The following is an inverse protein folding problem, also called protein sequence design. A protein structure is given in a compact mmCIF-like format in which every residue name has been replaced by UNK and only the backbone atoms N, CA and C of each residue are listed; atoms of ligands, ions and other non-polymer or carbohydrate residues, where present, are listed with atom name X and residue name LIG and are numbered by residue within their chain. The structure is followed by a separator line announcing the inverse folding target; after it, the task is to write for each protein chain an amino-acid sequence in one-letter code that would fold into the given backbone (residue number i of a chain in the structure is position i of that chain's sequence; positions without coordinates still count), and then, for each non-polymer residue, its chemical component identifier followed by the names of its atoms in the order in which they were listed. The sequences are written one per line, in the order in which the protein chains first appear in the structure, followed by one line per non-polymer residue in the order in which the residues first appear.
data_IF_789893630903
#
_entry.id   IF_789893630903
#
_cell.length_a   1.000
_cell.length_b   1.000
_cell.length_c   1.000
_cell.angle_alpha   90.00
_cell.angle_beta   90.00
_cell.angle_gamma   90.00
#
_symmetry.space_group_name_H-M   'P 1'
#
loop_
_entity.id
_entity.type
_entity.pdbx_description
1 polymer ?
#
# COMPACT_ATOMS: atom_id res chain seq x y z
N UNK A 1 -1.75 29.71 -2.18
CA UNK A 1 -1.98 28.43 -2.77
C UNK A 1 -2.84 27.86 -2.95
N UNK A 2 -4.13 27.52 -2.28
CA UNK A 2 -5.24 26.96 -1.80
C UNK A 2 -6.26 27.83 -2.99
N UNK A 3 -6.44 29.28 -2.67
CA UNK A 3 -7.54 29.84 -3.45
C UNK A 3 -7.02 29.83 -5.09
N UNK A 4 -5.12 29.74 -5.74
CA UNK A 4 -5.62 29.41 -6.91
C UNK A 4 -5.86 28.66 -7.76
N UNK A 5 -5.67 27.19 -6.69
CA UNK A 5 -6.23 26.30 -7.02
C UNK A 5 -7.45 25.48 -6.98
N UNK A 6 -7.90 26.28 -6.22
CA UNK A 6 -9.77 26.24 -6.18
C UNK A 6 -10.54 27.19 -7.48
N UNK A 7 -9.70 28.12 -7.66
CA UNK A 7 -10.16 28.93 -8.78
C UNK A 7 -9.76 29.07 -10.38
N UNK A 8 -8.56 28.30 -10.81
CA UNK A 8 -8.22 27.63 -12.13
C UNK A 8 -8.53 26.38 -12.39
N UNK A 9 -9.00 26.42 -13.59
CA UNK A 9 -9.11 25.21 -14.62
C UNK A 9 -8.11 23.91 -14.12
N UNK A 10 -6.64 24.72 -14.17
CA UNK A 10 -4.95 24.11 -14.15
C UNK A 10 -4.29 24.97 -13.51
N UNK A 11 -4.06 23.72 -12.36
CA UNK A 11 -3.35 23.92 -11.38
C UNK A 11 -2.20 22.94 -11.27
N UNK A 12 -0.80 23.75 -10.24
CA UNK A 12 0.49 23.10 -10.15
C UNK A 12 0.60 23.25 -8.69
N UNK A 13 0.34 22.25 -7.90
CA UNK A 13 0.77 22.20 -6.57
C UNK A 13 1.97 20.99 -6.58
N UNK A 14 3.47 21.49 -5.79
CA UNK A 14 4.48 20.86 -5.88
C UNK A 14 3.90 20.69 -3.96
N UNK A 15 4.09 19.55 -3.77
CA UNK A 15 3.75 18.20 -2.70
C UNK A 15 5.33 17.64 -1.94
N UNK A 16 5.65 18.09 -0.89
CA UNK A 16 6.69 17.13 -0.35
C UNK A 16 6.61 16.46 -0.08
N UNK A 17 7.02 15.28 -0.34
CA UNK A 17 7.70 14.00 0.01
C UNK A 17 8.64 13.35 1.07
N UNK A 18 7.99 12.91 2.52
CA UNK A 18 9.14 12.71 3.85
C UNK A 18 9.03 11.04 3.91
N UNK A 19 10.26 10.70 3.74
CA UNK A 19 10.14 9.01 3.54
C UNK A 19 10.88 8.97 5.75
N UNK A 20 10.27 7.89 6.08
CA UNK A 20 10.52 7.63 7.31
C UNK A 20 10.11 6.21 7.65
N UNK A 21 10.61 5.43 6.56
CA UNK A 21 10.25 3.97 6.37
C UNK A 21 11.52 3.18 6.96
N UNK A 22 11.92 2.71 8.40
CA UNK A 22 12.47 2.10 9.20
C UNK A 22 13.02 1.16 8.02
N UNK A 23 12.58 0.27 7.04
CA UNK A 23 13.50 -0.52 6.16
C UNK A 23 14.35 0.09 5.07
N UNK A 24 14.35 1.39 4.67
CA UNK A 24 14.94 2.40 3.89
C UNK A 24 15.63 3.65 4.49
N UNK A 25 15.11 3.61 5.80
CA UNK A 25 15.76 4.85 6.98
C UNK A 25 14.88 6.47 6.34
N UNK A 26 15.40 7.19 6.39
CA UNK A 26 14.87 8.89 6.36
C UNK A 26 15.59 9.10 5.01
N UNK A 27 14.13 9.25 4.38
CA UNK A 27 14.04 10.44 2.80
C UNK A 27 13.57 11.15 2.51
N UNK A 28 13.32 11.53 1.36
CA UNK A 28 13.01 12.68 1.18
C UNK A 28 12.32 13.45 -0.47
N UNK A 29 11.29 14.28 -1.18
CA UNK A 29 11.39 13.94 -2.07
C UNK A 29 10.33 15.20 -2.37
N UNK A 30 9.59 15.08 -3.86
CA UNK A 30 8.85 15.85 -4.27
C UNK A 30 7.66 15.66 -5.16
N UNK A 31 6.80 15.58 -5.00
CA UNK A 31 5.49 15.53 -6.55
C UNK A 31 5.12 16.60 -7.16
N UNK A 32 5.31 16.74 -8.00
CA UNK A 32 4.54 17.87 -8.66
C UNK A 32 2.64 17.24 -9.47
N UNK A 33 1.64 17.89 -8.74
CA UNK A 33 0.80 17.44 -9.02
C UNK A 33 -0.23 19.04 -9.77
N UNK A 34 -0.35 17.94 -10.93
CA UNK A 34 -0.77 19.07 -11.99
C UNK A 34 -2.48 18.58 -12.05
N UNK A 35 -3.31 19.58 -11.54
CA UNK A 35 -5.27 18.89 -11.96
C UNK A 35 -5.47 19.90 -12.84
N UNK A 36 -6.27 19.04 -13.83
CA UNK A 36 -6.89 19.50 -15.17
C UNK A 36 -8.37 19.25 -15.02
N UNK A 37 -9.04 20.02 -15.43
CA UNK A 37 -10.56 20.02 -15.73
C UNK A 37 -11.49 21.19 -17.06
N UNK A 38 -12.46 20.33 -17.24
CA UNK A 38 -13.09 21.57 -18.62
C UNK A 38 -13.36 22.77 -17.73
N UNK A 39 -13.58 23.75 -18.37
CA UNK A 39 -14.32 24.93 -17.92
C UNK A 39 -15.77 24.89 -17.15
N UNK A 40 -16.62 24.13 -17.76
CA UNK A 40 -17.88 22.96 -17.12
C UNK A 40 -17.49 22.65 -15.87
N UNK A 41 -16.69 21.73 -15.77
CA UNK A 41 -16.44 20.73 -14.43
C UNK A 41 -15.87 21.80 -13.75
N UNK A 42 -14.95 22.62 -13.88
CA UNK A 42 -14.73 23.56 -12.76
C UNK A 42 -15.89 24.49 -11.89
N UNK A 43 -16.52 25.22 -13.23
CA UNK A 43 -17.74 26.17 -12.81
C UNK A 43 -18.90 25.34 -11.66
N UNK A 44 -18.78 24.16 -11.62
CA UNK A 44 -19.84 22.89 -10.89
C UNK A 44 -19.05 22.44 -9.84
N UNK A 45 -17.56 22.43 -9.98
CA UNK A 45 -16.98 22.07 -8.75
C UNK A 45 -17.03 23.54 -8.06
N UNK A 46 -16.69 24.50 -8.14
CA UNK A 46 -16.82 25.95 -7.41
C UNK A 46 -17.98 26.26 -7.00
N UNK A 47 -19.44 25.35 -7.41
CA UNK A 47 -20.25 25.69 -7.05
C UNK A 47 -20.94 24.74 -6.11
N UNK A 48 -20.23 23.47 -6.07
CA UNK A 48 -20.64 22.61 -4.56
C UNK A 48 -19.52 23.00 -3.66
N UNK A 49 -18.32 23.31 -3.89
CA UNK A 49 -17.35 23.73 -3.33
C UNK A 49 -17.88 24.89 -2.29
N UNK A 50 -18.73 25.82 -2.94
CA UNK A 50 -19.27 26.81 -2.16
C UNK A 50 -20.31 27.02 -1.27
N UNK A 51 -21.18 25.55 -1.25
CA UNK A 51 -22.60 25.26 -0.57
C UNK A 51 -21.69 24.37 0.26
N UNK A 52 -20.37 23.79 0.10
CA UNK A 52 -19.69 23.23 1.12
C UNK A 52 -19.36 24.11 2.17
N UNK A 53 -19.75 24.59 3.48
CA UNK A 53 -18.88 25.34 4.29
C UNK A 53 -18.23 24.42 5.73
N UNK A 54 -18.12 23.59 5.30
CA UNK A 54 -17.42 22.17 6.27
C UNK A 54 -16.13 21.73 5.63
N UNK A 55 -15.99 21.83 3.85
CA UNK A 55 -14.69 21.13 3.41
C UNK A 55 -15.63 19.61 3.03
N UNK A 56 -16.52 18.72 3.52
CA UNK A 56 -17.29 17.42 3.30
C UNK A 56 -17.62 16.93 2.65
N UNK A 57 -17.76 18.12 1.10
CA UNK A 57 -18.70 18.09 0.20
C UNK A 57 -17.74 16.80 -0.72
N UNK A 58 -18.33 15.44 -0.98
CA UNK A 58 -17.75 14.91 -1.52
C UNK A 58 -17.70 15.30 -3.15
N UNK A 59 -16.61 16.48 -3.31
CA UNK A 59 -16.18 16.32 -4.72
C UNK A 59 -15.35 15.32 -5.13
N UNK A 60 -16.30 15.25 -6.35
CA UNK A 60 -15.27 14.23 -7.59
C UNK A 60 -13.97 14.85 -7.53
N UNK A 61 -12.87 14.60 -7.52
CA UNK A 61 -11.65 15.30 -7.67
C UNK A 61 -11.53 15.93 -9.72
N UNK A 62 -10.83 16.98 -9.52
CA UNK A 62 -10.55 16.78 -11.22
C UNK A 62 -10.04 16.23 -11.50
N UNK A 63 -9.41 15.92 -12.72
CA UNK A 63 -8.71 14.60 -13.71
C UNK A 63 -6.95 15.38 -12.81
N UNK A 64 -6.52 14.51 -12.81
CA UNK A 64 -4.77 14.67 -12.40
C UNK A 64 -3.69 14.27 -12.35
N UNK A 65 -2.89 14.51 -13.01
CA UNK A 65 -1.60 13.93 -13.33
C UNK A 65 -0.61 14.47 -12.42
N UNK A 66 0.19 13.13 -11.87
CA UNK A 66 1.32 13.33 -10.54
C UNK A 66 2.57 12.93 -11.09
N UNK A 67 3.47 13.46 -11.23
CA UNK A 67 4.79 13.07 -11.20
C UNK A 67 5.70 13.63 -9.59
N UNK A 68 6.24 12.30 -9.33
CA UNK A 68 7.42 12.35 -8.11
C UNK A 68 8.26 11.63 -8.39
N UNK A 69 9.34 11.84 -7.80
CA UNK A 69 10.95 11.93 -7.55
C UNK A 69 10.86 11.56 -5.74
N UNK A 70 11.51 10.70 -5.17
CA UNK A 70 12.33 10.51 -3.93
C UNK A 70 12.99 9.64 -3.60
N UNK A 71 13.91 9.91 -2.51
CA UNK A 71 15.12 9.05 -2.54
C UNK A 71 15.49 9.29 -0.92
N UNK A 72 16.03 8.09 -0.26
CA UNK A 72 16.54 7.56 1.08
C UNK A 72 18.24 7.93 0.88
N UNK A 73 18.31 7.60 2.57
CA UNK A 73 19.69 7.96 2.67
C UNK A 73 20.48 6.60 2.45
N UNK A 74 19.60 5.51 2.31
CA UNK A 74 20.44 4.27 2.13
C UNK A 74 20.38 3.70 0.98
N UNK A 75 20.02 4.78 0.11
CA UNK A 75 20.20 4.60 -1.74
C UNK A 75 18.94 4.43 -2.34
N UNK A 76 18.53 4.21 -1.58
CA UNK A 76 16.62 3.45 -2.74
C UNK A 76 16.25 4.70 -2.85
N UNK A 77 15.68 5.08 -4.22
CA UNK A 77 15.20 5.63 -4.76
C UNK A 77 14.09 5.40 -5.96
N UNK A 78 13.14 6.39 -5.79
CA UNK A 78 12.19 6.33 -6.96
C UNK A 78 11.75 7.74 -7.58
N UNK A 79 11.45 7.05 -9.37
CA UNK A 79 10.19 7.56 -9.69
C UNK A 79 9.35 7.79 -10.74
N UNK A 80 8.05 8.56 -10.33
CA UNK A 80 6.91 8.13 -10.62
C UNK A 80 6.18 8.67 -11.21
N UNK A 81 5.39 8.51 -12.09
CA UNK A 81 4.19 9.35 -13.19
C UNK A 81 2.90 8.75 -12.59
N UNK A 82 1.99 9.38 -12.81
CA UNK A 82 0.04 8.65 -12.68
C UNK A 82 -0.47 9.90 -13.39
N UNK A 83 -1.63 9.02 -13.99
CA UNK A 83 -2.73 9.98 -14.20
C UNK A 83 -4.20 8.95 -13.60
N UNK A 84 -5.16 10.34 -13.51
CA UNK A 84 -6.56 9.85 -12.53
C UNK A 84 -7.63 10.68 -13.36
N UNK A 85 -8.33 10.21 -14.04
CA UNK A 85 -9.87 10.84 -14.81
C UNK A 85 -10.57 10.00 -14.51
N UNK A 86 -11.92 11.08 -13.97
CA UNK A 86 -13.11 10.32 -14.70
C UNK A 86 -14.13 10.70 -15.16
N UNK A 87 -14.88 10.70 -15.66
CA UNK A 87 -16.44 10.68 -16.75
C UNK A 87 -17.34 10.22 -16.63
N UNK A 88 -18.53 11.18 -16.95
CA UNK A 88 -20.07 11.49 -16.56
C UNK A 88 -20.08 11.14 -15.31
N UNK A 89 -19.93 12.51 -14.41
CA UNK A 89 -20.45 12.20 -12.76
C UNK A 89 -19.46 11.40 -12.47
N UNK A 90 -18.15 10.75 -12.57
CA UNK A 90 -17.34 9.56 -11.99
C UNK A 90 -18.41 8.72 -11.94
N UNK A 91 -18.76 7.87 -12.92
CA UNK A 91 -19.59 6.93 -13.53
C UNK A 91 -18.42 6.01 -14.23
N UNK A 92 -17.28 7.03 -14.56
CA UNK A 92 -16.26 5.73 -15.56
C UNK A 92 -15.30 6.57 -14.77
N UNK A 93 -13.91 5.51 -14.04
CA UNK A 93 -12.66 6.14 -13.66
C UNK A 93 -11.71 5.19 -14.39
N UNK A 94 -10.71 6.01 -14.53
CA UNK A 94 -9.62 5.76 -15.43
C UNK A 94 -8.42 5.92 -14.41
N UNK A 95 -7.52 5.45 -14.35
CA UNK A 95 -6.04 5.44 -13.34
C UNK A 95 -5.11 4.66 -14.09
N UNK A 96 -3.85 5.33 -14.33
CA UNK A 96 -3.10 4.80 -14.76
C UNK A 96 -1.44 5.22 -14.50
N UNK A 97 -0.59 4.46 -14.54
CA UNK A 97 0.73 5.53 -13.73
C UNK A 97 1.87 3.75 -14.34
N UNK A 98 2.92 4.55 -13.52
CA UNK A 98 4.32 3.74 -13.68
C UNK A 98 5.60 4.21 -12.94
N UNK A 99 6.11 3.58 -12.22
CA UNK A 99 7.43 3.79 -11.54
C UNK A 99 8.41 3.32 -11.77
N UNK A 100 9.89 3.41 -12.09
CA UNK A 100 10.96 2.91 -11.91
C UNK A 100 12.13 3.84 -10.62
N UNK A 101 12.70 2.80 -10.47
CA UNK A 101 13.36 2.90 -9.21
C UNK A 101 14.66 1.84 -9.00
N UNK A 102 14.86 2.13 -7.70
CA UNK A 102 16.35 1.04 -7.28
C UNK A 102 16.02 1.07 -5.62
N UNK A 103 15.81 -0.30 -5.01
CA UNK A 103 15.81 -0.20 -3.78
C UNK A 103 16.69 -0.84 -2.78
N UNK A 104 17.23 -0.79 -2.00
CA UNK A 104 17.98 -1.43 -0.70
C UNK A 104 16.98 -1.93 0.19
N UNK A 105 17.15 -2.99 0.37
CA UNK A 105 15.66 -3.65 1.50
C UNK A 105 16.42 -4.77 2.28
N UNK A 106 16.44 -4.76 3.46
CA UNK A 106 16.84 -6.04 4.04
C UNK A 106 15.15 -7.29 3.83
N UNK A 107 15.43 -7.81 3.15
CA UNK A 107 14.81 -9.56 3.23
C UNK A 107 15.14 -10.46 3.99
N UNK A 108 13.71 -10.79 4.81
CA UNK A 108 13.96 -11.69 6.33
C UNK A 108 13.07 -13.06 5.96
N UNK A 109 13.67 -13.87 5.22
CA UNK A 109 13.54 -14.90 5.29
C UNK A 109 13.25 -17.09 6.10
N UNK A 110 12.04 -17.26 6.62
CA UNK A 110 12.54 -18.22 8.05
C UNK A 110 13.05 -19.42 6.80
N UNK A 111 14.31 -19.42 7.21
CA UNK A 111 14.66 -21.25 6.54
C UNK A 111 13.75 -22.04 7.41
N UNK A 112 13.60 -23.29 6.50
CA UNK A 112 12.40 -24.42 6.20
C UNK A 112 12.69 -24.70 8.10
N UNK A 113 11.83 -24.78 8.83
CA UNK A 113 11.93 -25.73 10.25
C UNK A 113 12.24 -27.40 10.05
N UNK A 114 13.47 -27.39 10.26
CA UNK A 114 14.10 -28.85 10.38
C UNK A 114 14.30 -28.85 11.73
N UNK A 115 12.97 -29.90 12.10
CA UNK A 115 12.81 -30.48 13.13
C UNK A 115 13.99 -31.29 14.11
N UNK A 116 15.03 -31.45 13.78
CA UNK A 116 16.31 -31.98 14.23
C UNK A 116 17.22 -30.71 14.60
N UNK A 117 17.43 -29.90 13.96
CA UNK A 117 18.32 -28.72 14.47
C UNK A 117 17.28 -27.44 15.78
N UNK A 118 16.23 -27.51 15.23
CA UNK A 118 15.41 -26.63 16.17
C UNK A 118 14.94 -25.47 15.45
N UNK A 119 14.21 -24.51 15.81
CA UNK A 119 13.87 -23.00 15.42
C UNK A 119 15.06 -22.57 14.93
N UNK A 120 15.11 -22.25 13.38
CA UNK A 120 16.55 -21.44 13.16
C UNK A 120 15.90 -19.83 12.86
N UNK A 121 16.64 -19.12 13.48
CA UNK A 121 16.60 -17.62 13.40
C UNK A 121 16.01 -17.42 11.62
N UNK A 122 15.00 -16.17 11.71
CA UNK A 122 14.92 -15.88 10.15
C UNK A 122 16.31 -15.27 9.69
N UNK A 123 16.70 -15.63 8.57
CA UNK A 123 17.89 -14.88 7.45
C UNK A 123 16.90 -13.78 7.18
N UNK A 124 18.31 -13.16 7.64
CA UNK A 124 18.67 -11.49 7.27
C UNK A 124 19.33 -11.38 5.90
N UNK A 125 19.14 -11.08 4.92
CA UNK A 125 20.36 -10.44 3.88
C UNK A 125 19.86 -9.45 3.49
N UNK A 126 20.68 -8.59 2.82
CA UNK A 126 20.71 -7.16 2.56
C UNK A 126 20.17 -7.66 0.57
N UNK A 127 19.61 -6.79 -0.27
CA UNK A 127 18.89 -6.87 -1.26
C UNK A 127 19.09 -5.23 -2.25
N UNK A 128 19.30 -5.70 -3.18
CA UNK A 128 19.59 -4.55 -3.96
C UNK A 128 18.63 -4.75 -4.91
N UNK A 129 17.82 -3.81 -5.62
CA UNK A 129 16.65 -4.17 -6.45
C UNK A 129 16.38 -3.39 -7.50
N UNK A 130 16.87 -3.05 -8.66
CA UNK A 130 16.16 -2.40 -9.82
C UNK A 130 15.39 -2.96 -10.41
N UNK A 131 13.75 -1.68 -10.59
CA UNK A 131 12.53 -2.13 -10.94
C UNK A 131 11.81 -1.33 -11.70
N UNK A 132 10.95 -1.69 -12.71
CA UNK A 132 10.32 -0.62 -13.40
C UNK A 132 8.80 -1.26 -13.04
N UNK A 133 7.67 -0.53 -13.28
CA UNK A 133 6.31 -1.04 -12.90
C UNK A 133 5.35 -0.28 -13.91
N UNK A 134 4.43 -0.25 -14.49
CA UNK A 134 2.55 -0.12 -15.11
C UNK A 134 2.18 -0.24 -14.69
N UNK A 135 0.81 0.29 -13.83
CA UNK A 135 -0.42 -0.10 -13.93
C UNK A 135 -1.45 0.74 -14.79
N UNK A 136 -2.59 0.16 -14.80
CA UNK A 136 -3.62 0.59 -15.50
C UNK A 136 -4.89 0.16 -14.88
N UNK A 137 -6.06 0.80 -14.84
CA UNK A 137 -7.06 0.60 -14.25
C UNK A 137 -8.49 0.85 -15.20
N UNK A 138 -9.32 0.56 -15.17
CA UNK A 138 -10.57 1.01 -15.71
C UNK A 138 -11.68 0.76 -14.81
N UNK A 139 -12.94 1.66 -14.08
CA UNK A 139 -13.53 1.30 -13.36
C UNK A 139 -15.35 1.61 -13.91
N UNK A 140 -16.38 1.44 -13.49
CA UNK A 140 -17.31 1.71 -13.68
C UNK A 140 -18.18 1.54 -12.65
N UNK A 141 -18.68 2.46 -12.62
CA UNK A 141 -19.63 2.71 -11.14
C UNK A 141 -21.49 2.26 -11.33
N UNK A 142 -21.81 1.15 -10.45
CA UNK A 142 -23.16 0.70 -11.11
C UNK A 142 -24.18 1.87 -10.39
N UNK A 143 -25.29 1.80 -11.36
CA UNK A 143 -26.08 2.66 -11.22
C UNK A 143 -26.86 3.00 -9.83
N UNK A 144 -26.78 3.88 -9.09
CA UNK A 144 -27.43 4.73 -7.97
C UNK A 144 -26.62 3.40 -6.74
N UNK A 145 -25.45 3.41 -6.65
CA UNK A 145 -24.67 2.97 -5.69
C UNK A 145 -23.43 3.48 -5.67
N UNK A 146 -22.90 3.29 -4.59
CA UNK A 146 -21.37 3.43 -4.66
C UNK A 146 -20.29 2.67 -4.64
N UNK A 147 -20.26 1.53 -5.23
CA UNK A 147 -20.07 0.65 -6.01
C UNK A 147 -19.63 0.70 -7.52
N UNK A 148 -17.73 0.48 -7.76
CA UNK A 148 -17.36 0.43 -8.68
C UNK A 148 -17.12 -0.82 -9.18
N UNK A 149 -16.89 -1.40 -10.39
CA UNK A 149 -16.61 -2.62 -10.98
C UNK A 149 -15.42 -2.35 -11.77
N UNK A 150 -14.32 -2.72 -11.91
CA UNK A 150 -13.49 -2.78 -12.66
C UNK A 150 -12.89 -4.10 -13.22
N UNK A 151 -11.39 -3.53 -14.15
CA UNK A 151 -10.64 -4.41 -14.68
C UNK A 151 -8.64 -3.70 -14.35
N UNK A 152 -7.90 -4.52 -13.64
CA UNK A 152 -6.28 -4.14 -13.81
C UNK A 152 -5.73 -4.65 -14.12
N UNK A 153 -4.74 -3.70 -15.00
CA UNK A 153 -3.49 -4.79 -15.35
C UNK A 153 -2.32 -4.13 -14.66
N UNK A 154 -1.17 -5.15 -14.25
CA UNK A 154 -0.13 -4.96 -13.97
C UNK A 154 1.30 -5.41 -14.88
N UNK A 155 2.01 -4.66 -15.05
CA UNK A 155 3.28 -5.27 -15.63
C UNK A 155 4.45 -4.46 -14.65
N UNK A 156 5.64 -5.67 -14.22
CA UNK A 156 6.51 -5.28 -13.82
C UNK A 156 7.69 -5.87 -14.18
N UNK A 157 8.86 -5.36 -13.87
CA UNK A 157 10.45 -6.17 -14.26
C UNK A 157 11.27 -5.67 -12.75
N UNK A 158 11.85 -6.57 -12.63
CA UNK A 158 12.57 -6.49 -11.50
C UNK A 158 13.94 -7.07 -11.43
N UNK A 159 15.38 -6.83 -11.21
CA UNK A 159 16.46 -7.73 -10.50
C UNK A 159 16.68 -7.46 -8.84
N UNK A 160 17.21 -8.80 -8.43
CA UNK A 160 17.45 -8.90 -7.26
C UNK A 160 18.54 -9.45 -7.04
N UNK A 161 19.84 -8.54 -6.66
CA UNK A 161 21.10 -8.87 -6.17
C UNK A 161 21.19 -8.72 -4.21
N UNK A 162 21.93 -9.86 -4.02
CA UNK A 162 22.50 -9.55 -2.63
C UNK A 162 23.74 -9.30 -2.52
N UNK A 163 24.69 -8.71 -1.19
CA UNK A 163 26.05 -8.85 -1.01
C UNK A 163 26.47 -9.99 -0.69
N UNK A 164 25.69 -10.60 -0.03
CA UNK A 164 26.01 -12.46 0.20
C UNK A 164 25.87 -13.12 -0.69
N UNK A 165 27.19 -13.32 -1.19
CA UNK A 165 27.48 -14.55 -2.65
C UNK A 165 26.78 -15.81 -2.65
N UNK A 166 26.49 -16.47 -1.34
CA UNK A 166 25.97 -17.68 -1.02
C UNK A 166 24.16 -17.46 -1.64
N UNK A 167 23.57 -16.10 -1.21
CA UNK A 167 22.01 -15.64 -1.64
C UNK A 167 22.19 -15.34 -2.73
N UNK A 168 22.82 -14.75 -3.23
CA UNK A 168 22.89 -14.25 -4.50
C UNK A 168 23.75 -15.33 -6.00
N UNK A 169 24.26 -16.63 -5.12
CA UNK A 169 24.12 -17.47 -6.42
C UNK A 169 22.94 -18.85 -5.97
N UNK A 170 21.90 -18.41 -5.32
CA UNK A 170 21.20 -19.14 -4.75
C UNK A 170 19.77 -18.22 -6.04
N UNK A 171 19.87 -17.60 -5.39
CA UNK A 171 18.54 -16.42 -6.09
C UNK A 171 18.92 -16.82 -7.94
N UNK A 172 20.50 -16.25 -8.51
CA UNK A 172 20.85 -17.73 -10.18
C UNK A 172 20.55 -18.72 -10.18
N UNK A 173 20.47 -19.13 -9.31
CA UNK A 173 20.16 -20.48 -9.68
C UNK A 173 18.97 -20.96 -9.79
N UNK A 174 18.25 -20.02 -9.03
CA UNK A 174 16.97 -20.91 -8.73
C UNK A 174 16.17 -19.50 -9.91
N UNK A 175 16.91 -19.21 -10.47
CA UNK A 175 15.99 -17.63 -11.64
C UNK A 175 15.53 -16.95 -11.16
N UNK A 176 15.54 -16.76 -9.80
CA UNK A 176 14.82 -15.35 -9.33
C UNK A 176 15.62 -14.16 -9.22
N UNK A 177 16.88 -14.24 -9.49
CA UNK A 177 17.32 -13.07 -9.62
C UNK A 177 16.97 -11.77 -10.48
N UNK A 178 16.25 -12.22 -11.52
CA UNK A 178 15.91 -11.42 -12.55
C UNK A 178 14.17 -11.66 -12.52
N UNK A 179 12.87 -11.03 -12.37
CA UNK A 179 11.62 -11.27 -12.88
C UNK A 179 11.08 -10.38 -13.64
N UNK A 180 10.21 -10.99 -14.84
CA UNK A 180 9.23 -10.73 -15.63
C UNK A 180 8.18 -10.50 -15.15
N UNK A 181 7.05 -9.43 -14.71
CA UNK A 181 5.32 -9.88 -14.37
C UNK A 181 4.59 -9.31 -15.14
N UNK A 182 3.43 -10.17 -15.13
CA UNK A 182 2.67 -9.74 -16.08
C UNK A 182 0.88 -10.24 -15.39
N UNK A 183 0.25 -9.40 -14.76
CA UNK A 183 -1.29 -9.25 -14.75
C UNK A 183 -2.45 -9.03 -15.07
N UNK A 184 -3.12 -9.73 -15.09
CA UNK A 184 -4.31 -8.82 -15.26
C UNK A 184 -5.53 -9.54 -14.38
N UNK A 185 -6.37 -8.18 -13.65
CA UNK A 185 -7.52 -8.68 -12.54
C UNK A 185 -8.59 -8.31 -12.78
N UNK A 186 -9.49 -8.30 -11.57
CA UNK A 186 -10.51 -7.75 -11.19
C UNK A 186 -10.84 -7.03 -10.24
N UNK A 187 -10.85 -5.87 -10.72
CA UNK A 187 -11.17 -4.77 -9.17
C UNK A 187 -12.77 -4.35 -8.68
N UNK A 188 -12.92 -4.17 -7.54
CA UNK A 188 -13.92 -3.98 -6.79
C UNK A 188 -14.37 -2.43 -5.59
N UNK A 189 -14.41 -1.73 -5.86
CA UNK A 189 -14.50 -1.01 -5.15
C UNK A 189 -16.26 0.09 -4.43
N UNK A 190 -15.80 0.02 -2.80
CA UNK A 190 -17.03 0.86 -2.25
C UNK A 190 -16.18 1.99 -1.58
N UNK A 191 -16.80 3.00 -1.96
CA UNK A 191 -16.44 4.48 -0.91
C UNK A 191 -17.69 5.34 -0.35
N UNK A 192 -17.93 5.42 0.46
CA UNK A 192 -19.05 6.27 1.17
C UNK A 192 -18.60 7.04 1.94
N UNK A 193 -17.05 7.25 2.20
CA UNK A 193 -16.34 8.50 2.96
C UNK A 193 -16.89 9.81 2.58
N UNK A 194 -16.86 10.25 3.67
CA UNK A 194 -16.91 11.89 3.59
C UNK A 194 -16.00 12.98 2.99
N UNK A 195 -15.13 12.17 2.86
CA UNK A 195 -13.74 13.19 2.78
C UNK A 195 -12.88 11.83 2.70
N UNK A 196 -12.12 12.48 0.92
CA UNK A 196 -10.95 11.51 0.89
C UNK A 196 -9.99 11.26 1.13
N UNK A 197 -9.63 12.42 1.98
CA UNK A 197 -8.43 12.56 2.62
C UNK A 197 -8.12 12.31 3.99
N UNK A 198 -9.13 13.19 4.65
CA UNK A 198 -9.32 12.81 6.07
C UNK A 198 -10.69 12.74 6.58
N UNK A 199 -11.12 11.46 6.22
CA UNK A 199 -12.41 10.91 6.49
C UNK A 199 -12.68 10.83 7.93
N UNK A 200 -13.81 11.68 8.45
CA UNK A 200 -14.63 11.14 9.91
C UNK A 200 -16.22 10.77 9.97
N UNK A 201 -16.32 10.26 8.72
CA UNK A 201 -17.96 9.44 8.98
C UNK A 201 -17.77 8.60 7.58
N UNK A 202 -18.27 7.47 7.35
CA UNK A 202 -18.59 6.44 6.29
C UNK A 202 -17.30 5.22 6.54
N UNK A 203 -17.56 4.40 5.10
CA UNK A 203 -16.67 3.44 4.92
C UNK A 203 -16.33 2.93 3.30
N UNK A 204 -15.17 2.89 3.10
CA UNK A 204 -14.60 2.01 2.02
C UNK A 204 -14.06 0.54 1.94
N UNK A 205 -14.27 0.43 1.04
CA UNK A 205 -13.73 -1.51 0.69
C UNK A 205 -12.90 -1.44 -0.77
N UNK A 206 -11.70 -1.66 -0.50
CA UNK A 206 -11.03 -2.19 -2.12
C UNK A 206 -11.14 -3.62 -2.04
N UNK A 207 -10.95 -4.51 -2.84
CA UNK A 207 -10.80 -5.56 -3.59
C UNK A 207 -10.27 -6.12 -4.87
N UNK A 208 -9.12 -6.08 -5.09
CA UNK A 208 -8.44 -6.91 -6.29
C UNK A 208 -8.21 -8.17 -6.46
N UNK A 209 -7.69 -9.00 -7.37
CA UNK A 209 -8.17 -10.19 -7.85
C UNK A 209 -7.28 -10.33 -8.90
N UNK A 210 -5.84 -10.50 -8.81
CA UNK A 210 -5.40 -10.50 -10.30
C UNK A 210 -4.41 -12.03 -10.23
N UNK A 211 -4.57 -12.41 -11.68
CA UNK A 211 -3.74 -13.31 -12.63
C UNK A 211 -2.62 -13.09 -13.12
N UNK A 212 -1.69 -13.51 -12.83
CA UNK A 212 0.01 -13.37 -13.21
C UNK A 212 -0.19 -14.93 -14.20
N UNK A 213 0.14 -14.35 -15.46
CA UNK A 213 0.62 -15.50 -16.23
C UNK A 213 1.53 -15.73 -17.31
N UNK A 214 2.23 -17.19 -17.95
CA UNK A 214 3.17 -16.81 -18.98
C UNK A 214 2.54 -16.29 -20.14
N UNK A 215 1.53 -16.75 -20.55
CA UNK A 215 0.41 -16.19 -21.65
C UNK A 215 0.60 -14.77 -21.67
N UNK A 216 0.39 -13.90 -20.76
CA UNK A 216 0.55 -12.76 -20.63
C UNK A 216 1.91 -11.62 -20.35
N UNK A 217 2.80 -12.81 -20.49
CA UNK A 217 4.07 -12.17 -20.06
C UNK A 217 4.90 -12.10 -18.93
N UNK A 218 4.07 -12.84 -17.77
CA UNK A 218 5.01 -13.29 -16.55
C UNK A 218 6.02 -14.83 -16.48
N UNK A 219 6.76 -14.42 -15.83
CA UNK A 219 7.78 -15.47 -15.87
C UNK A 219 7.18 -16.81 -14.64
N UNK A 220 5.90 -16.33 -14.12
CA UNK A 220 6.04 -17.46 -12.86
C UNK A 220 4.43 -17.11 -13.40
N UNK A 221 3.69 -18.12 -12.67
CA UNK A 221 2.00 -18.58 -12.47
C UNK A 221 1.74 -18.33 -11.01
N UNK A 222 0.71 -17.04 -10.96
CA UNK A 222 0.28 -17.16 -9.81
C UNK A 222 -0.56 -16.03 -9.24
N UNK A 223 -1.56 -16.44 -8.80
CA UNK A 223 -2.74 -15.65 -8.44
C UNK A 223 -2.65 -14.88 -6.85
N UNK A 224 -2.78 -13.45 -6.86
CA UNK A 224 -3.19 -12.45 -5.88
C UNK A 224 -4.50 -11.96 -5.58
N UNK A 225 -5.09 -12.02 -4.06
CA UNK A 225 -6.17 -11.44 -3.49
C UNK A 225 -5.59 -10.38 -3.06
N UNK A 226 -6.17 -9.42 -2.97
CA UNK A 226 -5.85 -7.79 -1.58
C UNK A 226 -6.99 -7.37 -1.32
N UNK A 227 -7.63 -7.53 -0.06
CA UNK A 227 -8.61 -6.77 0.21
C UNK A 227 -8.39 -5.87 1.28
N UNK A 228 -9.05 -4.53 1.14
CA UNK A 228 -8.84 -3.54 1.85
C UNK A 228 -9.87 -2.71 2.53
N UNK A 229 -10.35 -2.70 3.51
CA UNK A 229 -11.50 -1.79 4.74
C UNK A 229 -10.91 -0.96 5.06
N UNK A 230 -11.18 0.18 5.13
CA UNK A 230 -11.33 1.25 6.56
C UNK A 230 -13.26 1.72 7.08
N UNK A 231 -13.28 1.76 7.76
CA UNK A 231 -14.63 2.39 8.61
C UNK A 231 -14.34 3.79 9.31
N UNK A 232 -15.10 4.55 9.07
CA UNK A 232 -14.90 5.88 10.51
C UNK A 232 -16.19 6.04 11.13
N UNK A 233 -16.36 6.15 12.44
CA UNK A 233 -17.19 6.50 12.88
C UNK A 233 -17.34 7.17 13.98
N UNK A 234 -18.30 8.51 14.53
CA UNK A 234 -17.92 9.69 14.71
C UNK A 234 -18.92 9.00 16.25
N UNK A 235 -18.32 8.58 17.09
CA UNK A 235 -19.31 8.49 18.75
C UNK A 235 -19.37 9.94 19.58
N UNK A 236 -19.19 11.23 19.00
CA UNK A 236 -19.35 12.04 19.70
C UNK A 236 -19.26 13.20 18.64
N UNK A 237 -19.50 14.65 19.40
CA UNK A 237 -18.57 15.66 18.71
C UNK A 237 -17.28 15.82 18.45
N UNK A 238 -16.24 15.72 19.22
CA UNK A 238 -15.40 15.54 19.15
C UNK A 238 -14.40 14.17 19.17
N UNK A 239 -15.07 13.39 19.16
CA UNK A 239 -14.48 12.22 19.06
C UNK A 239 -14.72 10.51 17.95
N UNK A 240 -13.74 10.41 17.48
CA UNK A 240 -14.02 9.53 15.84
C UNK A 240 -13.15 8.23 16.72
N UNK A 241 -13.82 7.34 16.20
CA UNK A 241 -13.39 5.80 16.24
C UNK A 241 -12.98 5.30 14.71
N UNK A 242 -11.89 5.22 14.55
CA UNK A 242 -11.53 4.75 13.01
C UNK A 242 -11.24 3.34 13.20
N UNK A 243 -11.70 2.12 11.82
CA UNK A 243 -11.45 0.82 11.85
C UNK A 243 -10.47 0.81 10.71
N UNK A 244 -9.28 0.36 10.54
CA UNK A 244 -8.71 -0.68 8.69
C UNK A 244 -8.54 -1.90 9.32
N UNK A 245 -8.77 -2.77 7.90
CA UNK A 245 -8.16 -4.28 8.07
C UNK A 245 -7.68 -4.24 6.73
N UNK A 246 -6.63 -4.70 6.78
CA UNK A 246 -6.11 -5.65 4.92
C UNK A 246 -6.10 -6.94 5.19
N UNK A 247 -6.59 -7.71 4.18
CA UNK A 247 -6.24 -9.15 4.02
C UNK A 247 -5.69 -9.01 2.45
N UNK A 248 -3.84 -9.58 2.57
CA UNK A 248 -3.37 -10.00 1.03
C UNK A 248 -3.20 -11.39 0.92
N UNK A 249 -2.97 -12.50 0.05
CA UNK A 249 -2.80 -13.62 -0.51
C UNK A 249 -2.24 -13.74 -1.59
N UNK A 250 -0.90 -14.49 -1.49
CA UNK A 250 -0.62 -15.17 -2.62
C UNK A 250 -1.04 -16.45 -2.78
N UNK A 251 -1.32 -17.27 -4.30
CA UNK A 251 -1.63 -18.64 -4.65
C UNK A 251 -0.89 -19.04 -5.80
N UNK A 252 0.04 -19.65 -5.35
CA UNK A 252 0.36 -20.39 -6.44
C UNK A 252 0.79 -22.27 -6.65
N UNK A 253 1.15 -22.68 -7.99
CA UNK A 253 1.66 -24.37 -7.94
C UNK A 253 3.12 -24.20 -8.29
N UNK A 254 3.69 -23.25 -8.08
CA UNK A 254 5.46 -22.89 -8.74
C UNK A 254 6.18 -23.27 -7.00
N UNK A 255 7.38 -23.95 -7.45
CA UNK A 255 8.15 -24.39 -6.73
C UNK A 255 8.71 -22.93 -5.34
N UNK A 256 8.92 -21.92 -6.17
CA UNK A 256 9.59 -21.05 -5.42
C UNK A 256 9.22 -19.92 -6.69
N UNK A 257 8.70 -18.56 -5.44
CA UNK A 257 8.49 -17.00 -5.92
C UNK A 257 9.44 -16.42 -5.95
N UNK A 258 9.97 -15.04 -6.36
CA UNK A 258 10.77 -14.10 -5.46
C UNK A 258 10.20 -13.74 -4.41
N UNK A 259 11.52 -13.32 -3.56
CA UNK A 259 10.61 -13.34 -1.92
C UNK A 259 10.18 -11.96 -1.81
N UNK A 260 10.50 -10.68 -2.98
CA UNK A 260 9.60 -9.64 -3.35
C UNK A 260 8.20 -10.26 -3.87
N UNK A 261 8.06 -10.77 -4.27
CA UNK A 261 6.42 -10.70 -4.56
C UNK A 261 5.31 -11.32 -3.43
N UNK A 262 6.06 -12.10 -2.47
CA UNK A 262 5.34 -12.01 -1.25
C UNK A 262 5.04 -11.06 -0.50
N UNK A 263 3.27 -11.13 -0.01
CA UNK A 263 3.15 -9.90 0.62
C UNK A 263 3.53 -9.43 1.83
N UNK A 264 3.19 -9.00 2.75
CA UNK A 264 4.25 -8.33 4.31
C UNK A 264 2.89 -7.55 5.61
N UNK A 265 3.35 -7.87 6.57
CA UNK A 265 2.40 -7.11 7.37
C UNK A 265 3.33 -5.08 7.38
N UNK A 266 1.71 -4.49 6.42
CA UNK A 266 1.83 -3.43 6.75
C UNK A 266 1.50 -3.17 7.66
N UNK A 267 2.10 -2.25 8.39
CA UNK A 267 1.38 -1.54 10.03
C UNK A 267 2.54 -0.51 10.46
N UNK A 268 1.77 0.51 11.06
CA UNK A 268 2.18 1.99 11.31
C UNK A 268 3.62 1.00 12.54
N UNK A 269 5.07 1.13 12.55
CA UNK A 269 5.98 1.24 13.46
C UNK A 269 6.47 -0.67 13.05
N UNK A 270 6.03 -1.09 12.33
CA UNK A 270 6.63 -2.09 11.85
C UNK A 270 7.24 -2.15 9.86
N UNK A 271 9.13 -2.53 10.11
CA UNK A 271 9.52 -2.40 8.67
C UNK A 271 9.25 -3.30 7.82
N UNK A 272 8.84 -2.52 6.55
CA UNK A 272 8.34 -3.69 4.89
C UNK A 272 9.27 -4.89 4.97
N UNK A 273 9.14 -5.31 4.56
CA UNK A 273 9.29 -6.75 4.19
C UNK A 273 9.53 -7.58 5.46
N UNK A 274 9.49 -7.33 6.41
CA UNK A 274 10.24 -7.84 7.71
C UNK A 274 9.22 -9.16 8.32
N UNK A 275 7.92 -8.85 8.19
CA UNK A 275 7.40 -10.31 8.41
C UNK A 275 6.22 -10.40 7.06
N UNK A 276 6.72 -11.49 5.59
CA UNK A 276 5.75 -12.01 5.09
C UNK A 276 5.08 -13.20 4.96
N UNK A 277 4.40 -13.59 4.15
CA UNK A 277 4.35 -14.72 4.14
C UNK A 277 3.20 -14.94 2.74
N UNK A 278 2.60 -16.18 2.62
CA UNK A 278 1.27 -16.36 1.68
C UNK A 278 0.26 -15.73 2.21
N UNK A 279 -0.01 -15.60 3.06
CA UNK A 279 -1.28 -14.99 3.38
C UNK A 279 -1.11 -13.77 4.95
N UNK A 280 -1.45 -12.27 4.69
CA UNK A 280 -1.01 -11.46 5.47
C UNK A 280 -2.51 -10.85 5.85
N UNK A 281 -2.88 -10.79 7.33
CA UNK A 281 -4.18 -10.30 7.57
C UNK A 281 -3.37 -9.01 8.55
N UNK A 282 -3.95 -7.62 8.27
CA UNK A 282 -3.91 -6.52 9.21
C UNK A 282 -5.60 -6.06 9.58
N UNK A 283 -5.03 -5.23 11.04
CA UNK A 283 -6.34 -4.71 11.84
C UNK A 283 -5.83 -3.91 12.58
N UNK A 284 -6.31 -2.48 12.52
CA UNK A 284 -5.67 -1.63 13.14
C UNK A 284 -6.74 -0.73 13.84
N UNK A 285 -6.87 -0.25 14.62
CA UNK A 285 -8.02 0.56 15.72
C UNK A 285 -7.08 2.13 15.95
N UNK A 286 -7.88 3.08 15.56
CA UNK A 286 -7.40 4.55 15.89
C UNK A 286 -8.87 5.32 16.62
N UNK A 287 -8.34 5.87 17.52
CA UNK A 287 -9.15 6.61 18.09
C UNK A 287 -8.62 8.17 18.02
N UNK A 288 -9.22 8.90 17.52
CA UNK A 288 -9.24 10.54 17.40
C UNK A 288 -9.72 11.49 18.38
N UNK A 289 -9.42 12.45 18.67
CA UNK A 289 -9.92 13.61 19.28
C UNK A 289 -9.12 14.61 18.70
N UNK A 290 -10.81 15.73 18.30
CA UNK A 290 -10.36 16.56 17.81
C UNK A 290 -10.15 18.13 18.82
N UNK A 291 -9.10 18.33 19.20
CA UNK A 291 -9.08 19.53 20.20
C UNK A 291 -9.78 20.92 19.86
N UNK A 292 -9.41 21.17 18.49
CA UNK A 292 -10.51 22.26 17.61
C UNK A 292 -10.89 21.94 16.41
N UNK A 293 -10.53 22.80 15.47
CA UNK A 293 -11.70 22.63 13.92
C UNK A 293 -9.89 22.46 12.65
N UNK A 294 -8.58 22.39 13.81
CA UNK A 294 -7.53 22.67 13.26
C UNK A 294 -6.51 21.29 13.87
N UNK A 295 -6.47 20.85 15.07
CA UNK A 295 -5.65 20.14 15.79
C UNK A 295 -6.45 18.90 15.77
N UNK A 296 -6.06 17.79 15.55
CA UNK A 296 -6.91 16.32 15.93
C UNK A 296 -5.14 15.50 16.83
N UNK A 297 -5.67 15.01 17.64
CA UNK A 297 -4.98 13.58 18.49
C UNK A 297 -4.91 12.49 18.25
N UNK A 298 -4.27 11.40 18.12
CA UNK A 298 -4.84 10.27 17.94
C UNK A 298 -3.71 9.36 18.59
N UNK A 299 -4.28 8.14 18.83
CA UNK A 299 -3.85 6.95 19.25
C UNK A 299 -4.39 5.70 18.53
N UNK A 300 -3.16 4.67 18.37
CA UNK A 300 -3.58 3.78 17.47
C UNK A 300 -3.19 2.56 17.88
N UNK A 301 -3.76 1.25 17.69
CA UNK A 301 -3.30 -0.13 18.14
C UNK A 301 -3.77 -1.24 17.00
N UNK A 302 -2.27 -1.58 16.52
CA UNK A 302 -2.56 -2.72 14.80
C UNK A 302 -2.25 -4.19 15.46
N UNK A 303 -2.92 -5.03 14.60
CA UNK A 303 -2.27 -6.47 15.09
C UNK A 303 -2.30 -6.69 13.75
N UNK A 304 -0.85 -7.27 13.40
CA UNK A 304 -0.62 -8.62 11.73
C UNK A 304 -0.37 -9.56 12.11
N UNK A 305 -0.74 -10.20 11.33
CA UNK A 305 -1.36 -12.08 11.38
C UNK A 305 0.05 -12.40 9.78
N UNK A 306 0.54 -13.20 9.98
CA UNK A 306 1.29 -14.09 8.88
C UNK A 306 0.83 -15.15 8.75
N UNK A 307 0.26 -15.89 7.68
CA UNK A 307 0.54 -17.66 7.63
C UNK A 307 1.49 -17.74 6.24
N UNK A 308 2.36 -18.36 6.07
CA UNK A 308 2.84 -19.38 5.60
C UNK A 308 2.86 -21.03 5.23
N UNK A 309 2.85 -21.12 4.15
CA UNK A 309 2.71 -22.81 3.86
C UNK A 309 3.81 -23.33 2.99
N UNK A 310 4.56 -24.28 3.66
CA UNK A 310 6.01 -24.59 2.45
C UNK A 310 6.33 -26.31 2.97
N UNK A 311 6.93 -26.21 1.72
CA UNK A 311 7.44 -27.89 1.59
C UNK A 311 9.01 -28.11 2.06
N UNK A 312 8.62 -28.87 3.35
CA UNK A 312 9.93 -28.76 3.94
C UNK A 312 10.19 -30.72 3.78
N UNK A 313 11.59 -30.74 4.19
CA UNK A 313 12.31 -32.20 3.81
C UNK A 313 11.51 -33.14 4.83
N UNK A 314 10.96 -34.49 4.79
CA UNK A 314 10.41 -34.86 5.51
C UNK A 314 11.35 -35.96 5.58
N UNK A 315 12.70 -35.66 6.43
CA UNK A 315 13.81 -36.52 6.76
C UNK A 315 12.87 -38.30 7.45
N UNK A 316 11.94 -37.96 8.50
CA UNK A 316 12.10 -38.98 9.32
C UNK A 316 10.75 -40.00 8.62
N UNK A 317 10.44 -39.63 7.25
CA UNK A 317 9.55 -40.81 6.59
C UNK A 317 10.18 -40.73 5.13
N UNK A 318 11.37 -39.88 4.81
CA UNK A 318 11.90 -40.06 3.05
C UNK A 318 12.61 -41.53 3.04
N UNK A 319 12.62 -42.63 4.21
CA UNK A 319 12.70 -43.96 3.65
C UNK A 319 11.62 -44.90 3.70
N UNK A 320 10.23 -44.43 3.89
CA UNK A 320 9.16 -45.61 4.03
C UNK A 320 8.34 -44.81 2.28
N UNK A 321 7.84 -43.42 2.03
CA UNK A 321 7.35 -43.51 0.62
C UNK A 321 7.31 -41.94 -0.10
N UNK A 322 7.49 -40.93 0.96
CA UNK A 322 7.84 -39.96 0.72
C UNK A 322 8.86 -38.28 1.34
N UNK A 323 9.58 -38.14 0.79
CA UNK A 323 10.53 -37.10 1.12
C UNK A 323 10.25 -35.51 1.65
N UNK A 324 9.16 -35.36 1.59
CA UNK A 324 8.70 -33.98 1.43
C UNK A 324 7.49 -33.79 2.60
N UNK A 325 7.45 -33.05 3.37
CA UNK A 325 6.25 -32.86 4.09
C UNK A 325 5.48 -31.44 4.04
N UNK A 326 4.46 -30.74 3.79
CA UNK A 326 4.14 -29.62 4.37
C UNK A 326 4.54 -28.87 5.36
N UNK A 327 4.51 -28.02 5.95
CA UNK A 327 5.16 -27.15 7.34
C UNK A 327 4.42 -25.72 6.76
N UNK A 328 3.54 -25.61 8.07
CA UNK A 328 2.86 -24.25 8.29
C UNK A 328 3.43 -23.73 9.52
N UNK A 329 3.56 -21.95 8.86
CA UNK A 329 4.64 -21.31 9.65
C UNK A 329 3.51 -19.78 10.51
N UNK A 330 2.90 -19.73 11.51
CA UNK A 330 2.22 -18.45 11.55
C UNK A 330 3.06 -17.49 12.94
N UNK A 331 3.00 -15.84 12.45
CA UNK A 331 3.52 -15.01 13.00
C UNK A 331 2.68 -13.62 13.56
N UNK A 332 2.94 -13.87 14.60
CA UNK A 332 1.27 -12.58 15.32
C UNK A 332 2.65 -11.44 15.73
N UNK A 333 2.40 -9.74 15.03
CA UNK A 333 2.54 -9.21 15.72
C UNK A 333 2.10 -7.51 15.55
N UNK A 334 2.15 -7.22 17.09
CA UNK A 334 1.74 -5.83 17.37
C UNK A 334 2.26 -4.56 17.56
N UNK A 335 1.68 -3.45 16.92
CA UNK A 335 1.93 -1.91 16.72
C UNK A 335 1.06 -1.48 17.46
N UNK A 336 1.49 -0.51 18.10
CA UNK A 336 0.62 0.70 18.52
C UNK A 336 1.58 2.48 18.57
N UNK A 337 0.69 3.55 18.68
CA UNK A 337 1.54 4.53 18.52
C UNK A 337 0.61 5.73 19.02
N UNK A 338 1.04 6.88 19.35
CA UNK A 338 0.34 8.46 18.85
C UNK A 338 0.51 9.09 18.06
N UNK A 339 0.06 9.71 17.40
CA UNK A 339 0.22 11.39 16.73
C UNK A 339 -0.58 12.14 17.13
N UNK A 340 -0.22 13.54 15.94
CA UNK A 340 -1.42 14.50 16.37
C UNK A 340 -1.29 14.99 14.72
N UNK A 341 -2.26 15.41 14.33
CA UNK A 341 -2.86 16.08 13.17
C UNK A 341 -3.28 17.51 13.03
N UNK A 342 -2.94 17.84 12.05
CA UNK A 342 -2.71 19.89 12.11
C UNK A 342 -3.65 19.75 10.25
N UNK A 343 -4.89 20.25 10.21
CA UNK A 343 -5.63 20.68 9.41
C UNK A 343 -4.65 22.02 8.55
N UNK A 344 -4.03 21.65 7.22
CA UNK A 344 -3.34 22.76 6.50
C UNK A 344 -4.36 23.10 5.16
N UNK A 345 -4.81 22.28 4.71
CA UNK A 345 -6.10 23.39 3.68
C UNK A 345 -7.97 22.95 4.29
N UNK A 346 -7.70 24.11 4.91
CA UNK A 346 -9.29 23.79 5.07
C UNK A 346 -10.31 23.00 4.71
N UNK A 347 -10.50 24.14 2.77
CA UNK A 347 -11.49 24.12 1.91
C UNK A 347 -11.58 22.74 1.65
N UNK A 348 -10.47 21.36 1.38
CA UNK A 348 -10.11 20.09 1.50
C UNK A 348 -10.33 19.23 2.41
N UNK A 349 -10.16 19.48 3.39
CA UNK A 349 -10.25 18.82 5.17
C UNK A 349 -8.90 18.16 4.76
N UNK A 350 -7.72 18.61 4.30
CA UNK A 350 -6.81 18.06 4.26
C UNK A 350 -5.69 18.39 5.62
N UNK A 351 -5.59 16.81 6.09
CA UNK A 351 -4.80 16.97 7.69
C UNK A 351 -3.58 16.59 7.27
N UNK A 352 -2.41 17.17 8.27
CA UNK A 352 -0.87 16.51 7.72
C UNK A 352 -0.60 16.87 9.48
N UNK A 353 0.29 16.09 9.34
CA UNK A 353 1.19 15.44 11.50
C UNK A 353 2.08 14.46 10.99
N UNK A 354 2.27 14.03 12.37
CA UNK A 354 3.49 13.33 12.80
C UNK A 354 2.67 12.16 13.90
N UNK A 355 3.06 11.00 13.33
CA UNK A 355 2.81 9.58 14.39
C UNK A 355 4.31 9.09 15.11
N UNK A 356 4.08 8.72 16.03
CA UNK A 356 5.15 7.63 16.72
C UNK A 356 4.61 6.45 17.05
N UNK A 357 4.94 5.26 15.79
CA UNK A 357 4.88 3.89 16.02
C UNK A 357 5.92 3.36 16.91
N UNK A 358 5.44 1.96 17.65
CA UNK A 358 6.11 1.21 18.27
C UNK A 358 5.83 -0.18 17.88
N UNK A 359 6.51 -0.99 17.74
CA UNK A 359 6.88 -2.51 18.21
C UNK A 359 7.89 -3.39 18.75
N UNK A 360 7.48 -4.29 19.08
CA UNK A 360 8.28 -5.23 19.89
C UNK A 360 9.93 -4.51 20.02
N UNK A 361 10.18 -4.72 18.93
CA UNK A 361 12.18 -4.09 18.40
C UNK A 361 11.79 -2.72 17.52
N UNK A 362 11.28 -2.42 17.04
CA UNK A 362 10.93 -1.29 16.11
C UNK A 362 10.30 0.40 16.94
N UNK A 363 10.77 1.37 16.59
CA UNK A 363 10.56 2.64 16.75
C UNK A 363 10.69 3.59 15.40
N UNK A 364 9.30 4.15 15.08
CA UNK A 364 9.17 4.68 13.74
C UNK A 364 8.55 6.29 13.98
N UNK A 365 8.79 7.37 13.54
CA UNK A 365 8.28 8.42 13.25
C UNK A 365 8.06 8.96 12.20
N UNK A 366 6.82 8.85 11.82
CA UNK A 366 6.10 8.90 10.36
C UNK A 366 5.47 10.43 10.36
N UNK A 367 5.67 10.96 9.26
CA UNK A 367 5.20 12.09 8.49
C UNK A 367 3.54 11.67 7.66
N UNK A 368 2.94 12.01 8.28
CA UNK A 368 1.54 11.45 7.49
C UNK A 368 0.39 12.69 7.02
N UNK A 369 0.37 12.17 5.60
CA UNK A 369 -0.85 12.78 5.50
C UNK A 369 -2.72 12.10 5.34
N UNK A 370 -3.55 13.08 5.84
CA UNK A 370 -4.67 12.09 6.14
C UNK A 370 -4.42 11.61 7.43
N UNK A 371 -5.45 10.19 7.33
CA UNK A 371 -5.72 9.36 8.59
C UNK A 371 -4.61 8.94 9.11
N UNK A 372 -3.52 8.44 8.05
CA UNK A 372 -2.59 7.36 8.35
C UNK A 372 -3.06 5.79 8.34
N UNK A 373 -4.14 5.20 7.90
CA UNK A 373 -3.81 3.97 7.65
C UNK A 373 -3.36 3.90 6.19
#
# INVERSE_FOLDING_TARGET
MGDYLADNAYGFLPVPIIITEPAVGYGGGVAGLFLHETDEEKERRQKLAKESLDGGAQLVPPAMTAVAAAGTENGTWVVAAGHRRTWMNDSIRYMGGGAIGHANIDIYTNPYDLDFIGEIPALKFDTETDFAVIMQQVQFRLPKTNWLLGAKQVWSTSTLESSNTLVDMTLQFMDLDKTNNSGLGLVVEYDSRDNMFFPTKGYSLNADYMWHREEIGADHDYDTLSVEGQAFVPIGEKWIVAFAASFDSISTDETMLTPTANPYIDLRGVSAYRYQGDQVATAQAQLMYRIDNRWTILGFYGLGYTHNESLSPDFGNCFKSNCVKNSTSSTTVDAYGAGFRYQIARRYGLHMGIDLGFSDEEQALYFTVGTGF
#
